data_IF_769069866251
#
_entry.id   IF_769069866251
#
_cell.length_a   1.000
_cell.length_b   1.000
_cell.length_c   1.000
_cell.angle_alpha   90.00
_cell.angle_beta   90.00
_cell.angle_gamma   90.00
#
_symmetry.space_group_name_H-M   'P 1'
#
loop_
_entity.id
_entity.type
_entity.pdbx_description
1 polymer ?
#
# COMPACT_ATOMS: atom_id res chain seq x y z
N UNK A 1 -1.57 -47.82 -3.89
CA UNK A 1 -2.30 -46.94 -2.73
C UNK A 1 -1.95 -45.94 -2.13
N UNK A 2 -0.38 -45.93 -1.45
CA UNK A 2 0.19 -44.52 -1.25
C UNK A 2 0.38 -43.24 -1.83
N UNK A 3 0.82 -43.57 -3.16
CA UNK A 3 1.13 -42.93 -4.42
C UNK A 3 -0.35 -41.76 -4.71
N UNK A 4 -1.40 -42.82 -4.79
CA UNK A 4 -2.70 -42.38 -5.05
C UNK A 4 -3.34 -41.08 -3.78
N UNK A 5 -2.90 -41.58 -2.99
CA UNK A 5 -3.63 -40.49 -1.59
C UNK A 5 -2.31 -39.55 -1.51
N UNK A 6 -1.09 -39.65 -1.85
CA UNK A 6 -0.34 -38.40 -1.99
C UNK A 6 -0.95 -36.92 -2.73
N UNK A 7 -1.39 -37.78 -4.74
CA UNK A 7 -1.39 -37.05 -5.56
C UNK A 7 -2.88 -36.13 -5.47
N UNK A 8 -3.89 -37.32 -5.01
CA UNK A 8 -5.11 -36.35 -4.17
C UNK A 8 -4.90 -35.14 -3.51
N UNK A 9 -4.06 -35.25 -2.22
CA UNK A 9 -3.80 -33.95 -1.59
C UNK A 9 -2.91 -33.00 -1.70
N UNK A 10 -2.15 -33.70 -3.35
CA UNK A 10 -1.23 -32.51 -3.39
C UNK A 10 -2.37 -31.63 -4.68
N UNK A 11 -3.38 -32.10 -5.28
CA UNK A 11 -4.38 -31.94 -6.07
C UNK A 11 -5.04 -30.99 -5.41
N UNK A 12 -6.00 -31.60 -4.33
CA UNK A 12 -6.58 -30.82 -3.11
C UNK A 12 -5.33 -29.40 -2.76
N UNK A 13 -4.49 -29.52 -2.54
CA UNK A 13 -4.06 -28.27 -2.15
C UNK A 13 -3.41 -26.88 -2.96
N UNK A 14 -3.76 -27.60 -4.67
CA UNK A 14 -3.54 -26.83 -5.66
C UNK A 14 -4.75 -26.28 -6.24
N UNK A 15 -5.83 -27.07 -5.88
CA UNK A 15 -7.29 -26.34 -6.27
C UNK A 15 -7.56 -25.29 -5.18
N UNK A 16 -7.32 -25.25 -3.91
CA UNK A 16 -7.53 -24.53 -2.73
C UNK A 16 -6.76 -23.13 -2.38
N UNK A 17 -5.28 -23.17 -3.58
CA UNK A 17 -4.57 -22.33 -3.81
C UNK A 17 -5.39 -21.56 -4.99
N UNK A 18 -6.13 -21.68 -5.58
CA UNK A 18 -6.65 -21.35 -7.13
C UNK A 18 -7.94 -20.62 -6.93
N UNK A 19 -8.55 -20.86 -5.48
CA UNK A 19 -9.89 -19.92 -4.75
C UNK A 19 -9.35 -18.84 -4.50
N UNK A 20 -8.23 -18.42 -3.81
CA UNK A 20 -8.27 -17.56 -3.33
C UNK A 20 -7.28 -16.13 -4.42
N UNK A 21 -7.64 -16.56 -5.71
CA UNK A 21 -7.01 -15.78 -6.94
C UNK A 21 -8.22 -15.35 -7.65
N UNK A 22 -9.42 -15.73 -7.32
CA UNK A 22 -10.72 -15.68 -8.13
C UNK A 22 -11.78 -14.51 -7.57
N UNK A 23 -11.23 -13.80 -6.07
CA UNK A 23 -11.97 -12.40 -5.66
C UNK A 23 -11.64 -11.29 -6.66
N UNK A 24 -11.69 -11.42 -7.91
CA UNK A 24 -11.96 -9.79 -8.86
C UNK A 24 -13.15 -10.14 -9.97
N UNK A 25 -14.20 -9.96 -9.87
CA UNK A 25 -15.16 -9.73 -11.16
C UNK A 25 -15.64 -8.37 -11.42
N UNK A 26 -14.41 -8.20 -12.26
CA UNK A 26 -15.00 -7.11 -13.40
C UNK A 26 -15.49 -5.79 -13.07
N UNK A 27 -15.05 -4.72 -13.53
CA UNK A 27 -15.46 -3.50 -14.50
C UNK A 27 -15.01 -3.30 -15.26
N UNK A 28 -15.23 -2.95 -17.00
CA UNK A 28 -14.59 -2.29 -17.97
C UNK A 28 -12.84 -1.89 -18.14
N UNK A 29 -12.01 -2.04 -19.16
CA UNK A 29 -12.04 -0.96 -20.22
C UNK A 29 -10.60 -0.24 -20.31
N UNK A 30 -9.67 -1.14 -20.57
CA UNK A 30 -8.14 -0.09 -21.55
C UNK A 30 -7.74 0.98 -20.62
N UNK A 31 -6.00 0.47 -20.57
CA UNK A 31 -4.78 1.18 -20.23
C UNK A 31 -4.08 0.69 -20.35
N UNK A 32 -2.73 0.38 -21.03
CA UNK A 32 -1.55 0.56 -20.94
C UNK A 32 -0.58 1.01 -20.23
N UNK A 33 0.08 0.08 -19.74
CA UNK A 33 1.34 0.35 -19.55
C UNK A 33 2.04 -0.24 -18.70
N UNK A 34 2.89 -1.24 -18.88
CA UNK A 34 4.98 -0.88 -18.66
C UNK A 34 4.64 -1.35 -16.94
N UNK A 35 5.50 -2.92 -16.90
CA UNK A 35 6.63 -2.89 -15.86
C UNK A 35 7.76 -1.81 -16.00
N UNK A 36 8.27 -0.96 -14.99
CA UNK A 36 9.15 -0.57 -15.32
C UNK A 36 9.80 -0.38 -13.72
N UNK A 37 10.33 -0.99 -13.02
CA UNK A 37 11.27 -1.22 -12.02
C UNK A 37 12.20 -0.48 -12.44
N UNK A 38 12.76 0.35 -11.45
CA UNK A 38 14.25 0.73 -11.46
C UNK A 38 14.43 2.88 -12.18
N UNK A 39 14.13 3.73 -11.19
CA UNK A 39 14.65 4.90 -10.78
C UNK A 39 13.64 5.83 -9.84
N UNK A 40 14.14 5.72 -8.11
CA UNK A 40 12.98 6.25 -7.34
C UNK A 40 13.63 5.77 -5.94
N UNK A 41 14.53 6.60 -5.83
CA UNK A 41 15.05 7.29 -4.06
C UNK A 41 15.20 8.29 -4.40
N UNK A 42 15.55 9.38 -5.19
CA UNK A 42 15.80 11.12 -4.96
C UNK A 42 14.06 11.81 -5.50
N UNK A 43 13.29 10.86 -5.91
CA UNK A 43 11.91 11.67 -6.64
C UNK A 43 11.10 11.63 -5.26
N UNK A 44 11.05 10.27 -4.50
CA UNK A 44 9.85 10.16 -3.43
C UNK A 44 10.14 11.27 -2.37
N UNK A 45 11.15 12.60 -2.21
CA UNK A 45 11.26 13.15 -0.92
C UNK A 45 11.16 14.31 -1.39
N UNK A 46 10.53 14.81 -2.54
CA UNK A 46 9.52 15.76 -3.05
C UNK A 46 8.46 16.44 -2.43
N UNK A 47 7.49 17.80 -1.87
CA UNK A 47 6.68 17.76 -1.79
C UNK A 47 6.71 18.65 -0.09
N UNK A 48 5.35 19.00 0.16
CA UNK A 48 5.18 19.42 1.36
C UNK A 48 4.94 18.63 2.60
N UNK A 49 5.46 17.45 2.35
CA UNK A 49 5.43 15.89 3.47
C UNK A 49 6.76 16.15 4.37
N UNK A 50 7.77 16.67 3.30
CA UNK A 50 9.32 16.55 4.09
C UNK A 50 9.88 17.97 4.21
N UNK A 51 9.27 18.97 4.59
CA UNK A 51 9.15 19.95 4.58
C UNK A 51 9.64 20.23 6.47
N UNK A 52 10.67 20.18 7.04
CA UNK A 52 10.87 20.30 8.10
C UNK A 52 9.43 21.97 9.18
N UNK A 53 8.87 21.16 10.11
CA UNK A 53 8.32 22.10 11.13
C UNK A 53 9.30 23.37 11.17
N UNK A 54 8.90 24.58 10.77
CA UNK A 54 9.58 26.31 11.00
C UNK A 54 8.65 26.76 11.93
N UNK A 55 7.86 25.82 12.90
CA UNK A 55 6.90 26.89 13.99
C UNK A 55 5.75 27.35 13.34
N UNK A 56 4.81 26.28 12.36
CA UNK A 56 3.66 26.65 11.82
C UNK A 56 3.25 25.39 12.27
N UNK A 57 2.11 25.61 12.37
CA UNK A 57 0.26 24.68 12.53
C UNK A 57 0.63 23.31 12.32
N UNK A 58 1.19 22.47 12.96
CA UNK A 58 1.48 21.03 12.33
C UNK A 58 0.01 20.43 11.72
N UNK A 59 0.32 19.47 10.37
CA UNK A 59 -0.59 18.82 9.59
C UNK A 59 -0.91 17.47 9.95
N UNK A 60 -2.14 16.82 9.83
CA UNK A 60 -2.50 15.96 10.18
C UNK A 60 -0.84 14.39 10.13
N UNK A 61 -0.60 14.48 9.40
CA UNK A 61 0.98 13.48 9.55
C UNK A 61 2.03 13.88 9.84
N UNK A 62 2.18 14.96 10.43
CA UNK A 62 2.98 15.38 11.27
C UNK A 62 2.40 15.20 13.04
N UNK A 63 0.93 15.28 13.05
CA UNK A 63 0.51 15.20 14.42
C UNK A 63 0.70 13.24 15.04
N UNK A 64 0.32 12.42 13.32
CA UNK A 64 -0.08 11.26 13.65
C UNK A 64 1.87 10.56 14.20
N UNK A 65 2.88 10.92 13.34
CA UNK A 65 4.23 10.71 13.48
C UNK A 65 4.56 11.17 14.98
N UNK A 66 4.60 12.44 15.33
CA UNK A 66 4.63 12.82 17.16
C UNK A 66 3.58 11.87 17.68
N UNK A 67 2.60 10.84 17.42
CA UNK A 67 1.62 10.30 18.52
C UNK A 67 2.18 8.35 18.60
N UNK A 68 2.65 8.20 19.91
CA UNK A 68 2.83 6.92 20.23
C UNK A 68 1.59 5.95 19.45
N UNK A 69 0.68 6.57 19.48
CA UNK A 69 -0.72 5.41 19.22
C UNK A 69 -0.98 5.11 18.01
N UNK A 70 0.02 6.39 16.81
CA UNK A 70 -0.61 6.15 15.57
C UNK A 70 0.66 5.68 14.42
N UNK A 71 1.40 4.93 15.25
CA UNK A 71 2.75 4.16 14.32
C UNK A 71 2.20 3.64 13.52
N UNK A 72 1.06 2.09 13.70
CA UNK A 72 1.20 1.73 12.31
C UNK A 72 0.35 2.20 11.71
N UNK A 73 -1.03 3.37 11.36
CA UNK A 73 -1.06 4.06 10.34
C UNK A 73 0.01 4.96 9.86
N UNK A 74 0.86 5.63 10.41
CA UNK A 74 1.97 6.00 9.74
C UNK A 74 2.81 4.88 8.97
N UNK A 75 3.05 4.09 9.13
CA UNK A 75 3.96 3.03 8.94
C UNK A 75 3.24 2.48 7.08
N UNK A 76 1.62 2.95 7.50
CA UNK A 76 0.82 2.04 6.20
C UNK A 76 0.93 3.28 5.80
N UNK A 77 0.72 4.78 5.77
CA UNK A 77 0.70 5.65 5.04
C UNK A 77 2.16 5.85 4.27
N UNK A 78 3.33 5.79 4.90
CA UNK A 78 4.42 5.48 4.26
C UNK A 78 4.62 4.61 3.57
N UNK A 79 4.35 3.21 3.45
CA UNK A 79 4.71 2.24 2.86
C UNK A 79 3.43 2.53 1.69
N UNK A 80 2.64 2.73 1.81
CA UNK A 80 1.48 3.23 0.05
C UNK A 80 1.95 5.12 -0.49
N UNK A 81 3.24 5.72 0.21
CA UNK A 81 3.44 6.95 -0.66
C UNK A 81 1.84 7.79 -0.34
N UNK A 82 1.62 8.24 0.40
CA UNK A 82 0.22 8.92 0.37
C UNK A 82 0.68 9.95 1.64
N UNK A 83 2.01 10.30 1.73
CA UNK A 83 1.88 11.46 2.51
C UNK A 83 1.97 12.89 1.68
N UNK A 84 2.44 13.25 1.00
CA UNK A 84 1.87 14.38 0.32
C UNK A 84 0.85 14.56 -0.12
N UNK A 85 -0.42 13.44 0.03
CA UNK A 85 -1.68 13.67 -0.40
C UNK A 85 -2.04 13.90 0.68
N UNK A 86 -1.71 13.97 2.11
CA UNK A 86 -2.37 14.04 3.66
C UNK A 86 -1.91 15.13 4.27
N UNK A 87 -0.67 16.06 3.75
CA UNK A 87 -0.67 17.26 3.79
C UNK A 87 -0.98 18.49 2.84
N UNK A 88 -1.99 18.06 2.26
CA UNK A 88 -2.26 19.11 1.28
C UNK A 88 -3.68 19.70 1.95
N UNK A 89 -3.03 20.99 1.49
CA UNK A 89 -4.38 22.33 2.78
C UNK A 89 -5.57 21.95 1.82
N UNK A 90 -6.55 21.59 2.90
CA UNK A 90 -8.08 21.59 2.67
C UNK A 90 -9.01 20.42 4.00
N UNK A 91 -9.90 20.64 4.13
CA UNK A 91 -10.54 20.07 5.24
C UNK A 91 -10.74 18.38 4.63
N UNK A 92 -9.28 17.79 5.18
CA UNK A 92 -9.06 16.40 4.99
C UNK A 92 -9.91 15.73 6.09
N UNK A 93 -10.18 14.58 6.10
CA UNK A 93 -10.58 13.37 7.59
C UNK A 93 -9.62 12.57 7.02
N UNK A 94 -8.89 11.62 8.01
CA UNK A 94 -8.67 10.71 7.76
C UNK A 94 -9.06 9.69 9.13
#
# INVERSE_FOLDING_TARGET
MKTTTKLRVLISSFFMLILFVGCKNEAKTEGSSTSSTTTTEETKKQGQAFIEDDGSTPNVLQIAIGSPDHTTLVAAVQAADLENALVNAGPLMV
#
